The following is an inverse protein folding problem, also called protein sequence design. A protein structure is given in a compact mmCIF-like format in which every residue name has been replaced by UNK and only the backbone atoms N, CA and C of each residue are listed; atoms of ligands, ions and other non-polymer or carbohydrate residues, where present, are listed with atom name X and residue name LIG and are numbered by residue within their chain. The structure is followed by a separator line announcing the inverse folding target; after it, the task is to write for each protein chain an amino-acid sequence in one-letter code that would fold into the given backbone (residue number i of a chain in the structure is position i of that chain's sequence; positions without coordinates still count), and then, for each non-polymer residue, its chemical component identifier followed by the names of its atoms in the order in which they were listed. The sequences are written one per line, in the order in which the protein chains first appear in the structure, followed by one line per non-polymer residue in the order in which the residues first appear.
data_IF_019445540830
#
_entry.id   IF_019445540830
#
_cell.length_a   1.000
_cell.length_b   1.000
_cell.length_c   1.000
_cell.angle_alpha   90.00
_cell.angle_beta   90.00
_cell.angle_gamma   90.00
#
_symmetry.space_group_name_H-M   'P 1'
#
loop_
_entity.id
_entity.type
_entity.pdbx_description
1 polymer ?
#
# COMPACT_ATOMS: atom_id res chain seq x y z
N UNK A 1 -25.55 -5.20 24.30
CA UNK A 1 -24.37 -5.49 23.51
C UNK A 1 -24.27 -4.92 21.74
N UNK A 2 -23.73 -4.53 21.63
CA UNK A 2 -23.95 -3.47 20.43
C UNK A 2 -22.91 -4.74 19.39
N UNK A 3 -23.92 -4.88 18.63
CA UNK A 3 -23.59 -5.76 17.21
C UNK A 3 -22.14 -4.97 16.85
N UNK A 4 -21.48 -5.98 16.67
CA UNK A 4 -19.85 -5.59 15.94
C UNK A 4 -19.33 -6.33 14.33
N UNK A 5 -19.26 -6.08 13.61
CA UNK A 5 -18.66 -6.21 12.43
C UNK A 5 -17.63 -7.49 12.38
N UNK A 6 -17.98 -8.35 11.48
CA UNK A 6 -17.12 -10.00 11.47
C UNK A 6 -16.00 -9.75 11.01
N UNK A 7 -15.91 -8.81 9.83
CA UNK A 7 -14.83 -8.06 8.74
C UNK A 7 -13.83 -7.41 9.51
N UNK A 8 -14.44 -5.80 10.12
CA UNK A 8 -12.93 -5.34 10.71
C UNK A 8 -12.84 -5.36 12.63
N UNK A 9 -14.60 -5.59 13.04
CA UNK A 9 -13.67 -5.53 14.53
C UNK A 9 -14.67 -4.52 14.67
N UNK A 10 -15.02 -3.29 13.92
CA UNK A 10 -15.58 -2.23 14.51
C UNK A 10 -17.46 -1.95 15.13
N UNK A 11 -18.00 -1.58 15.64
CA UNK A 11 -19.65 -1.16 15.94
C UNK A 11 -20.08 -0.88 14.42
N UNK A 12 -21.13 -1.44 14.37
CA UNK A 12 -21.83 -1.05 12.67
C UNK A 12 -22.17 0.00 12.72
N UNK A 13 -22.34 0.95 13.70
CA UNK A 13 -22.29 1.95 13.56
C UNK A 13 -21.33 2.69 12.98
N UNK A 14 -19.86 2.42 12.82
CA UNK A 14 -18.61 2.74 12.44
C UNK A 14 -18.10 1.94 11.47
N UNK A 15 -18.50 0.92 11.18
CA UNK A 15 -18.19 0.13 9.97
C UNK A 15 -18.75 0.57 8.36
N UNK A 16 -17.76 0.35 7.87
CA UNK A 16 -18.14 0.93 6.14
C UNK A 16 -17.33 0.05 5.48
N UNK A 17 -17.54 -1.47 6.35
CA UNK A 17 -17.26 -2.78 5.23
C UNK A 17 -18.22 -2.80 4.27
N UNK A 18 -19.71 -2.69 4.43
CA UNK A 18 -20.49 -2.94 3.23
C UNK A 18 -20.61 -2.11 2.42
N UNK A 19 -20.11 -0.58 2.47
CA UNK A 19 -19.61 0.42 1.54
C UNK A 19 -18.46 0.17 0.51
N UNK A 20 -17.93 -0.51 0.64
CA UNK A 20 -16.43 -0.99 -0.04
C UNK A 20 -17.28 -1.79 -1.40
N UNK A 21 -16.77 -1.54 -2.64
CA UNK A 21 -17.32 -2.44 -4.16
C UNK A 21 -15.84 -3.17 -3.71
N UNK A 22 -15.58 -4.23 -4.25
CA UNK A 22 -14.81 -5.05 -4.85
C UNK A 22 -14.35 -4.69 -6.02
N UNK A 23 -13.18 -3.79 -6.06
CA UNK A 23 -11.82 -3.33 -6.87
C UNK A 23 -11.46 -4.35 -7.66
N UNK A 24 -11.45 -5.41 -8.80
CA UNK A 24 -11.10 -6.18 -9.08
C UNK A 24 -10.02 -5.18 -10.26
N UNK A 25 -8.37 -5.42 -9.44
CA UNK A 25 -7.49 -5.44 -9.59
C UNK A 25 -6.16 -5.92 -10.94
N UNK A 26 -6.21 -5.55 -11.57
CA UNK A 26 -5.30 -6.50 -12.66
C UNK A 26 -4.00 -5.99 -12.55
N UNK A 27 -3.63 -5.68 -11.12
CA UNK A 27 -2.16 -5.21 -11.00
C UNK A 27 -1.88 -6.45 -9.87
N UNK A 28 -1.00 -6.54 -9.06
CA UNK A 28 -0.03 -7.46 -8.24
C UNK A 28 0.32 -6.69 -7.04
N UNK A 29 -0.83 -5.62 -6.11
CA UNK A 29 -0.53 -5.03 -5.10
C UNK A 29 0.33 -5.50 -3.78
N UNK A 30 1.02 -4.80 -3.21
CA UNK A 30 2.13 -5.05 -2.21
C UNK A 30 1.71 -3.63 -1.19
N UNK A 31 1.48 -3.57 -0.25
CA UNK A 31 1.97 -2.57 0.88
C UNK A 31 2.43 -3.01 1.68
N UNK A 32 4.18 -2.01 1.73
CA UNK A 32 4.83 -2.51 2.68
C UNK A 32 4.89 -1.59 3.74
N UNK A 33 4.75 -2.11 5.16
CA UNK A 33 4.91 -1.61 6.40
C UNK A 33 5.09 -1.09 7.17
N UNK A 34 5.85 -0.51 7.51
CA UNK A 34 6.85 -0.17 8.82
C UNK A 34 6.67 -0.96 10.32
N UNK A 35 7.55 -1.37 10.87
CA UNK A 35 7.42 -2.65 12.11
C UNK A 35 6.26 -1.33 13.31
N UNK A 36 6.26 -0.26 13.34
CA UNK A 36 5.72 0.47 14.29
C UNK A 36 3.92 0.73 13.65
N UNK A 37 3.59 0.78 12.49
CA UNK A 37 2.34 0.79 11.86
C UNK A 37 1.68 -0.66 12.42
N UNK A 38 2.54 -1.83 11.89
CA UNK A 38 2.00 -2.93 11.34
C UNK A 38 1.49 -3.54 12.88
N UNK A 39 2.22 -3.27 14.27
CA UNK A 39 1.83 -3.61 15.57
C UNK A 39 0.38 -2.57 15.51
N UNK A 40 -0.20 -2.06 14.97
CA UNK A 40 -1.61 -1.04 15.08
C UNK A 40 -2.51 -1.73 14.67
N UNK A 41 -3.71 -2.19 15.27
CA UNK A 41 -4.81 -2.66 14.57
C UNK A 41 -5.96 -1.79 13.66
N UNK A 42 -5.38 0.12 13.66
CA UNK A 42 -5.52 0.61 13.22
C UNK A 42 -5.22 1.29 11.76
N UNK A 43 -4.25 0.74 11.56
CA UNK A 43 -3.75 0.74 10.12
C UNK A 43 -4.44 0.19 9.32
N UNK A 44 -4.39 0.83 7.63
CA UNK A 44 -4.97 0.66 6.68
C UNK A 44 -4.28 -0.90 5.87
N UNK A 45 -3.45 -0.84 6.43
CA UNK A 45 -3.21 -2.19 5.91
C UNK A 45 -3.27 -3.18 6.13
N UNK A 46 -3.85 -3.37 7.90
CA UNK A 46 -4.45 -4.42 8.31
C UNK A 46 -5.60 -4.05 7.71
N UNK A 47 -6.64 -3.43 7.03
CA UNK A 47 -8.04 -3.66 6.56
C UNK A 47 -7.70 -3.71 5.10
N UNK A 48 -6.82 -3.51 4.43
CA UNK A 48 -6.15 -4.01 2.84
C UNK A 48 -5.81 -5.29 2.60
N UNK A 49 -5.14 -6.21 4.08
CA UNK A 49 -4.91 -7.57 4.17
C UNK A 49 -6.15 -8.11 3.86
N UNK A 50 -7.20 -7.76 4.64
CA UNK A 50 -8.56 -8.36 4.71
C UNK A 50 -9.20 -8.61 3.61
N UNK A 51 -8.94 -7.92 2.02
CA UNK A 51 -9.46 -7.46 0.97
C UNK A 51 -8.58 -8.42 -0.07
N UNK A 52 -7.72 -9.10 0.41
CA UNK A 52 -6.78 -9.98 -0.39
C UNK A 52 -5.91 -9.22 -1.06
N UNK A 53 -5.11 -7.72 -0.71
CA UNK A 53 -3.51 -7.18 -0.68
C UNK A 53 -2.92 -7.95 0.29
N UNK A 54 -1.63 -8.27 -0.94
CA UNK A 54 -0.58 -8.17 -0.08
C UNK A 54 0.17 -7.61 0.39
N UNK A 55 0.62 -7.74 1.94
CA UNK A 55 1.05 -6.97 3.19
C UNK A 55 2.31 -7.76 3.76
N UNK A 56 3.64 -6.75 3.87
CA UNK A 56 4.51 -7.33 4.03
C UNK A 56 5.22 -6.10 5.10
N UNK A 57 5.64 -6.82 6.51
CA UNK A 57 6.23 -6.32 6.81
C UNK A 57 8.05 -5.40 6.76
N UNK A 58 8.18 -4.62 6.82
CA UNK A 58 9.26 -4.02 6.47
C UNK A 58 10.53 -4.25 7.45
N UNK A 59 12.07 -4.99 6.67
CA UNK A 59 12.55 -4.81 7.06
C UNK A 59 13.88 -4.48 6.73
N UNK A 60 14.88 -3.82 6.87
CA UNK A 60 15.62 -2.94 6.69
C UNK A 60 16.65 -3.61 6.08
N UNK A 61 17.01 -4.44 6.39
CA UNK A 61 18.56 -5.57 5.66
C UNK A 61 17.90 -6.25 5.05
N UNK A 62 16.38 -7.03 5.05
CA UNK A 62 15.82 -8.20 3.77
C UNK A 62 14.98 -7.35 3.11
N UNK A 63 15.46 -6.88 2.07
CA UNK A 63 14.15 -6.37 0.93
C UNK A 63 13.71 -7.75 0.46
N UNK A 64 12.82 -7.89 -0.03
CA UNK A 64 11.52 -8.91 -0.70
C UNK A 64 12.52 -8.55 -2.19
N UNK A 65 12.46 -10.09 -2.43
CA UNK A 65 13.09 -10.64 -4.24
C UNK A 65 11.59 -10.24 -4.77
N UNK A 66 10.56 -10.55 -4.13
CA UNK A 66 9.62 -10.36 -5.33
C UNK A 66 9.23 -9.07 -5.25
N UNK A 67 9.68 -7.96 -5.04
CA UNK A 67 9.45 -6.57 -4.98
C UNK A 67 10.92 -6.04 -6.25
N UNK A 68 11.49 -6.82 -6.29
CA UNK A 68 12.24 -6.42 -8.08
C UNK A 68 12.04 -5.54 -9.05
N UNK A 69 12.32 -4.62 -9.30
CA UNK A 69 11.76 -3.55 -10.53
C UNK A 69 10.16 -2.95 -10.08
N UNK A 70 9.84 -3.30 -9.25
CA UNK A 70 8.44 -2.66 -8.33
C UNK A 70 8.62 -1.60 -9.27
N UNK A 71 6.95 -0.89 -9.39
CA UNK A 71 6.36 0.69 -9.27
C UNK A 71 6.28 0.82 -7.73
N UNK A 72 6.85 1.81 -7.17
CA UNK A 72 6.37 2.62 -5.97
C UNK A 72 5.68 3.54 -6.16
N UNK A 73 4.28 3.73 -5.41
CA UNK A 73 3.42 4.67 -5.68
C UNK A 73 3.92 5.77 -4.52
N UNK A 74 5.20 6.16 -4.62
CA UNK A 74 5.70 7.24 -3.53
C UNK A 74 6.08 8.74 -4.44
N UNK A 75 5.72 9.79 -3.38
CA UNK A 75 6.26 11.51 -3.76
C UNK A 75 7.72 11.53 -4.06
N UNK A 76 8.89 11.34 -4.81
CA UNK A 76 9.73 11.95 -5.00
C UNK A 76 10.27 13.07 -5.83
N UNK A 77 10.95 13.37 -5.72
CA UNK A 77 11.30 14.76 -7.08
C UNK A 77 11.57 14.38 -8.13
N UNK A 78 12.02 12.97 -8.79
CA UNK A 78 11.88 11.97 -9.89
C UNK A 78 10.77 11.17 -9.72
N UNK A 79 10.11 11.28 -9.20
CA UNK A 79 8.53 10.81 -9.39
C UNK A 79 8.17 11.22 -11.11
N UNK A 80 7.38 9.91 -11.91
CA UNK A 80 7.05 10.38 -12.41
C UNK A 80 5.39 9.93 -12.68
N UNK A 81 4.50 10.37 -13.41
CA UNK A 81 3.47 10.11 -13.18
C UNK A 81 3.23 8.94 -13.38
N UNK A 82 1.76 7.77 -12.57
CA UNK A 82 1.19 7.09 -12.59
C UNK A 82 0.22 6.79 -13.36
N UNK A 83 0.04 5.74 -14.49
CA UNK A 83 -0.89 5.26 -15.43
C UNK A 83 -1.19 3.66 -15.01
N UNK A 84 -2.44 3.66 -14.76
CA UNK A 84 -3.02 2.44 -14.15
C UNK A 84 -2.87 1.71 -15.79
N UNK A 85 -3.56 2.18 -16.50
CA UNK A 85 -3.75 1.40 -18.02
C UNK A 85 -2.38 1.02 -18.76
N UNK A 86 -0.81 1.28 -18.22
CA UNK A 86 0.01 1.44 -19.05
C UNK A 86 0.91 0.39 -17.95
N UNK A 87 0.47 0.00 -16.65
CA UNK A 87 1.36 -0.84 -15.93
C UNK A 87 1.26 -2.27 -15.48
N UNK A 88 2.51 -2.62 -16.19
CA UNK A 88 2.37 -4.32 -15.60
C UNK A 88 3.32 -4.62 -14.79
N UNK A 89 3.75 -5.33 -13.17
CA UNK A 89 4.37 -6.46 -13.21
C UNK A 89 3.28 -5.29 -11.43
N UNK A 90 4.62 -5.58 -10.32
CA UNK A 90 4.01 -5.38 -9.32
C UNK A 90 3.82 -3.64 -8.49
N UNK A 91 3.24 -3.24 -7.80
CA UNK A 91 2.49 -2.02 -7.35
C UNK A 91 2.89 -2.28 -5.80
N UNK A 92 3.96 -1.30 -5.54
CA UNK A 92 4.38 -0.99 -4.50
C UNK A 92 3.55 -0.03 -3.50
N UNK A 93 3.48 0.35 -2.41
CA UNK A 93 2.84 1.45 -1.51
C UNK A 93 3.56 1.11 0.08
N UNK A 94 4.32 1.99 0.03
CA UNK A 94 4.80 2.21 1.68
C UNK A 94 3.94 2.65 2.89
N UNK A 95 3.95 1.68 3.40
CA UNK A 95 2.89 2.31 4.54
C UNK A 95 3.58 2.75 6.06
N UNK A 96 3.30 4.29 6.66
CA UNK A 96 4.30 4.45 7.48
C UNK A 96 4.07 6.05 7.74
N UNK A 97 4.88 6.96 8.74
CA UNK A 97 4.45 8.38 8.79
C UNK A 97 5.38 8.50 7.64
N UNK A 98 4.89 9.95 6.82
CA UNK A 98 6.07 10.22 5.76
C UNK A 98 7.75 10.23 5.85
N UNK A 99 7.93 10.38 7.25
CA UNK A 99 9.09 10.38 7.75
C UNK A 99 9.94 9.12 7.67
N UNK A 100 8.98 8.06 7.94
CA UNK A 100 9.06 6.43 8.03
C UNK A 100 9.25 6.42 6.51
N UNK A 101 8.34 6.49 6.07
CA UNK A 101 7.84 5.80 4.69
C UNK A 101 9.17 6.20 3.38
N UNK A 102 9.79 7.65 3.75
CA UNK A 102 11.09 7.92 3.11
C UNK A 102 12.15 7.67 3.48
N UNK A 103 12.20 7.43 4.77
CA UNK A 103 13.35 5.84 5.12
C UNK A 103 13.26 4.82 4.47
N UNK A 104 12.34 4.08 4.22
CA UNK A 104 12.04 2.87 4.14
C UNK A 104 12.25 2.90 2.37
N UNK A 105 12.01 3.98 1.74
CA UNK A 105 11.96 3.89 -0.03
C UNK A 105 13.95 4.19 0.19
N UNK A 106 14.28 4.74 0.84
CA UNK A 106 15.93 5.47 0.94
C UNK A 106 17.05 3.93 0.64
N UNK A 107 15.90 3.06 2.22
CA UNK A 107 17.37 2.08 2.20
C UNK A 107 16.84 0.62 1.01
N UNK A 108 15.02 0.79 0.24
CA UNK A 108 14.82 0.19 -0.54
C UNK A 108 15.37 -0.01 -2.08
N UNK A 109 15.43 1.24 -2.48
CA UNK A 109 15.14 1.67 -3.63
C UNK A 109 16.54 1.13 -4.86
N UNK A 110 17.28 1.14 -4.25
CA UNK A 110 18.32 0.74 -5.04
C UNK A 110 18.97 -0.44 -4.39
N UNK A 111 18.27 -1.06 -3.61
CA UNK A 111 18.40 -2.67 -4.00
C UNK A 111 17.37 -3.64 -4.46
N UNK A 112 16.06 -2.78 -4.82
CA UNK A 112 14.89 -3.18 -5.28
C UNK A 112 14.58 -2.77 -7.05
N UNK A 113 15.76 -1.18 -7.26
CA UNK A 113 15.76 -1.12 -8.75
C UNK A 113 13.74 -0.49 -8.60
N UNK A 114 13.27 0.27 -7.44
CA UNK A 114 12.31 0.73 -7.69
C UNK A 114 12.43 1.69 -8.98
N UNK A 115 10.62 2.01 -8.84
CA UNK A 115 10.84 3.22 -10.34
C UNK A 115 9.59 3.89 -9.38
N UNK A 116 9.74 4.89 -8.72
CA UNK A 116 9.08 6.11 -8.60
C UNK A 116 7.71 6.44 -9.08
N UNK A 117 6.47 6.54 -9.04
CA UNK A 117 5.29 7.30 -9.60
C UNK A 117 4.97 7.68 -8.69
N UNK A 118 3.95 8.63 -8.88
CA UNK A 118 2.69 9.33 -8.47
C UNK A 118 1.32 9.59 -8.86
N UNK A 119 0.37 9.09 -8.13
CA UNK A 119 -1.29 9.07 -8.70
C UNK A 119 -1.23 10.55 -8.58
N UNK A 120 -1.88 11.54 -9.74
CA UNK A 120 -2.16 12.76 -10.13
C UNK A 120 -4.03 12.58 -10.07
N UNK A 121 -4.50 13.25 -9.07
CA UNK A 121 -5.38 13.26 -8.60
C UNK A 121 -6.12 14.53 -9.27
N UNK A 122 -5.78 15.02 -9.73
CA UNK A 122 -6.34 16.56 -10.68
C UNK A 122 -6.88 16.17 -11.93
N UNK A 123 -6.36 15.00 -12.67
CA UNK A 123 -7.00 14.66 -14.20
C UNK A 123 -8.14 13.04 -13.62
N UNK A 124 -9.39 13.75 -14.15
CA UNK A 124 -10.18 12.70 -14.48
C UNK A 124 -9.34 11.68 -14.95
N UNK A 125 -8.93 10.38 -14.39
CA UNK A 125 -8.98 9.02 -15.15
C UNK A 125 -10.13 8.63 -15.36
N UNK A 126 -10.52 8.92 -16.78
CA UNK A 126 -11.56 7.78 -16.94
C UNK A 126 -11.54 6.79 -18.17
#
# INVERSE_FOLDING_TARGET
MGSVCEHCGFSLQACFCGQFRELAFNFDWHVVVHPREWKRMTSSSHFLAKHGVQTIEYQRTHPPSQLHSATVLFLTDDAEPFSARDHDGPLVVLDGTWTEAKKMYAHWSKALAFKPRYVNFASPSI
#
